data_IF_329454411238
#
_entry.id   IF_329454411238
#
_cell.length_a   1.000
_cell.length_b   1.000
_cell.length_c   1.000
_cell.angle_alpha   90.00
_cell.angle_beta   90.00
_cell.angle_gamma   90.00
#
_symmetry.space_group_name_H-M   'P 1'
#
loop_
_entity.id
_entity.type
_entity.pdbx_description
1 polymer ?
#
# COMPACT_ATOMS: atom_id res chain seq x y z
N UNK A 1 16.57 -22.57 -4.36
CA UNK A 1 15.45 -22.10 -5.59
C UNK A 1 15.87 -22.23 -6.36
N UNK A 2 15.27 -22.42 -7.95
CA UNK A 2 15.39 -22.45 -9.00
C UNK A 2 14.96 -20.78 -9.37
N UNK A 3 15.76 -20.26 -10.21
CA UNK A 3 15.28 -18.83 -11.01
C UNK A 3 13.98 -19.27 -12.08
N UNK A 4 13.20 -17.94 -11.55
CA UNK A 4 11.42 -18.03 -12.20
C UNK A 4 12.25 -16.92 -13.87
N UNK A 5 11.30 -17.29 -14.62
CA UNK A 5 11.50 -16.32 -15.85
C UNK A 5 10.20 -15.79 -16.20
N UNK A 6 9.65 -14.14 -16.50
CA UNK A 6 8.89 -13.54 -16.60
C UNK A 6 9.21 -12.44 -17.36
N UNK A 7 8.46 -12.26 -18.85
CA UNK A 7 8.65 -11.13 -20.11
C UNK A 7 10.35 -11.11 -20.31
N UNK A 8 10.89 -12.36 -20.50
CA UNK A 8 12.29 -12.52 -20.46
C UNK A 8 13.23 -12.19 -19.88
N UNK A 9 12.13 -11.45 -18.52
CA UNK A 9 13.50 -11.57 -17.57
C UNK A 9 13.62 -12.72 -16.28
N UNK A 10 15.12 -12.77 -15.84
CA UNK A 10 15.30 -13.99 -14.86
C UNK A 10 14.67 -13.43 -13.45
N UNK A 11 14.86 -14.12 -12.49
CA UNK A 11 14.22 -13.57 -11.24
C UNK A 11 14.77 -14.55 -10.38
N UNK A 12 15.77 -14.23 -9.12
CA UNK A 12 15.99 -15.54 -7.99
C UNK A 12 15.16 -15.57 -7.17
N UNK A 13 14.68 -14.66 -6.63
CA UNK A 13 13.62 -14.51 -5.53
C UNK A 13 12.77 -13.36 -5.64
N UNK A 14 11.95 -13.00 -4.43
CA UNK A 14 11.65 -11.56 -4.16
C UNK A 14 12.09 -10.03 -4.25
N UNK A 15 13.04 -10.45 -3.42
CA UNK A 15 14.00 -8.94 -3.50
C UNK A 15 14.83 -9.08 -4.63
N UNK A 16 15.44 -9.65 -5.76
CA UNK A 16 16.01 -9.88 -7.12
C UNK A 16 14.50 -9.47 -7.99
N UNK A 17 13.36 -9.53 -8.04
CA UNK A 17 12.22 -9.15 -8.56
C UNK A 17 12.03 -7.78 -8.30
N UNK A 18 11.61 -7.55 -6.95
CA UNK A 18 11.37 -6.27 -6.45
C UNK A 18 12.20 -5.11 -7.10
N UNK A 19 13.55 -5.67 -6.95
CA UNK A 19 14.99 -4.34 -6.56
C UNK A 19 14.54 -4.14 -8.81
N UNK A 20 14.56 -5.06 -9.28
CA UNK A 20 14.75 -5.02 -11.15
C UNK A 20 13.42 -4.07 -11.24
N UNK A 21 12.15 -4.82 -10.84
CA UNK A 21 10.89 -4.22 -11.45
C UNK A 21 10.71 -2.47 -10.78
N UNK A 22 11.28 -2.34 -9.80
CA UNK A 22 10.80 -0.80 -8.78
C UNK A 22 11.92 0.12 -9.54
N UNK A 23 13.23 -0.83 -9.81
CA UNK A 23 14.34 0.60 -9.98
C UNK A 23 14.12 1.12 -11.12
N UNK A 24 13.77 1.14 -12.06
CA UNK A 24 13.31 2.18 -13.45
C UNK A 24 12.88 3.54 -12.39
N UNK A 25 11.57 3.20 -11.73
CA UNK A 25 10.79 4.44 -11.34
C UNK A 25 11.00 4.95 -9.68
N UNK A 26 11.50 4.05 -9.09
CA UNK A 26 12.01 4.11 -7.55
C UNK A 26 13.25 3.95 -7.63
N UNK A 27 13.76 4.54 -5.99
CA UNK A 27 14.99 4.34 -5.48
C UNK A 27 15.09 3.53 -4.09
N UNK A 28 15.49 2.61 -4.34
CA UNK A 28 15.94 1.89 -2.50
C UNK A 28 16.49 2.66 -2.05
N UNK A 29 15.81 3.61 -0.81
CA UNK A 29 16.41 4.63 0.19
C UNK A 29 16.88 4.05 1.52
N UNK A 30 16.17 2.88 1.83
CA UNK A 30 16.40 2.09 3.03
C UNK A 30 16.09 0.59 3.50
N UNK A 31 17.07 0.04 4.04
CA UNK A 31 16.72 -1.46 4.21
C UNK A 31 16.92 -1.14 5.70
N UNK A 32 15.75 -2.47 6.41
CA UNK A 32 15.86 -3.03 7.90
C UNK A 32 15.81 -4.37 7.80
N UNK A 33 16.99 -4.61 8.75
CA UNK A 33 16.40 -6.49 9.45
C UNK A 33 16.11 -6.35 10.46
N UNK A 34 14.94 -6.52 10.92
CA UNK A 34 14.72 -6.91 12.05
C UNK A 34 14.04 -8.35 12.56
N UNK A 35 14.70 -9.15 13.26
CA UNK A 35 14.51 -10.43 13.80
C UNK A 35 14.45 -11.20 12.48
N UNK A 36 13.66 -11.92 11.87
CA UNK A 36 13.79 -13.01 10.83
C UNK A 36 12.84 -12.09 9.35
N UNK A 37 12.99 -10.77 9.94
CA UNK A 37 12.35 -10.06 8.79
C UNK A 37 13.39 -9.21 8.18
N UNK A 38 13.42 -8.91 6.97
CA UNK A 38 13.59 -7.63 6.08
C UNK A 38 12.91 -7.10 5.38
N UNK A 39 13.30 -5.55 5.76
CA UNK A 39 12.24 -4.53 5.21
C UNK A 39 12.67 -3.97 4.31
N UNK A 40 12.26 -3.43 2.65
CA UNK A 40 12.39 -2.57 1.92
C UNK A 40 12.06 -1.45 2.04
N UNK A 41 12.30 -0.51 2.24
CA UNK A 41 11.50 1.00 1.65
C UNK A 41 12.21 1.77 0.33
N UNK A 42 11.12 1.92 -0.64
CA UNK A 42 11.63 2.21 -1.97
C UNK A 42 10.66 3.60 -1.86
N UNK A 43 11.48 4.78 -2.52
CA UNK A 43 10.71 6.14 -3.24
C UNK A 43 10.46 6.50 -4.23
N UNK A 44 9.35 6.54 -4.50
CA UNK A 44 9.80 7.05 -5.90
C UNK A 44 10.41 8.28 -6.61
N UNK A 45 10.76 8.46 -7.56
CA UNK A 45 12.16 9.02 -7.90
C UNK A 45 11.65 10.16 -8.45
N UNK A 46 10.09 10.49 -8.20
CA UNK A 46 10.22 12.12 -8.78
C UNK A 46 9.24 12.28 -7.62
N UNK A 47 10.22 13.49 -7.24
CA UNK A 47 9.41 14.17 -5.69
C UNK A 47 8.11 14.39 -5.86
N UNK A 48 7.27 14.86 -6.28
CA UNK A 48 6.12 15.56 -6.63
C UNK A 48 5.41 14.23 -6.23
N UNK A 49 5.29 13.18 -6.51
CA UNK A 49 4.17 11.98 -6.29
C UNK A 49 4.77 11.56 -4.61
N UNK A 50 5.69 11.58 -3.70
CA UNK A 50 5.75 11.35 -2.71
C UNK A 50 5.34 9.50 -2.20
N UNK A 51 5.40 9.18 -3.02
CA UNK A 51 4.72 7.50 -3.26
C UNK A 51 5.75 6.87 -2.82
N UNK A 52 5.66 6.03 -1.71
CA UNK A 52 7.06 5.28 -1.14
C UNK A 52 6.36 3.92 -1.22
N UNK A 53 6.99 2.35 -1.32
CA UNK A 53 6.31 1.50 -1.42
C UNK A 53 7.43 0.57 -0.03
N UNK A 54 6.93 0.18 0.48
CA UNK A 54 7.38 -0.79 2.01
C UNK A 54 7.15 -2.17 1.47
N UNK A 55 8.20 -3.14 1.25
CA UNK A 55 8.28 -4.48 1.31
C UNK A 55 8.83 -5.39 2.27
N UNK A 56 8.18 -6.27 2.99
CA UNK A 56 8.94 -7.17 4.06
C UNK A 56 9.01 -8.51 3.43
N UNK A 57 10.05 -9.51 3.94
CA UNK A 57 10.38 -10.55 3.38
C UNK A 57 10.76 -11.81 4.49
N UNK A 58 11.07 -12.35 4.88
CA UNK A 58 11.11 -13.04 5.80
C UNK A 58 13.05 -13.66 5.38
N UNK A 59 13.47 -13.44 6.56
CA UNK A 59 15.47 -13.75 5.61
C UNK A 59 15.30 -15.24 5.26
N UNK A 60 15.42 -15.90 6.20
CA UNK A 60 15.70 -17.51 5.54
C UNK A 60 14.99 -18.08 4.42
N UNK A 61 13.37 -17.91 4.83
CA UNK A 61 12.80 -18.79 3.30
C UNK A 61 12.44 -17.49 1.99
N UNK A 62 12.83 -16.24 2.50
CA UNK A 62 12.71 -15.75 1.21
C UNK A 62 11.28 -15.48 0.50
N UNK A 63 9.98 -16.00 1.82
CA UNK A 63 8.76 -15.47 1.50
C UNK A 63 8.11 -13.93 1.75
N UNK A 64 7.54 -13.64 0.68
CA UNK A 64 7.25 -12.48 0.41
C UNK A 64 6.16 -12.11 1.57
N UNK A 65 5.63 -10.91 2.66
CA UNK A 65 4.90 -11.21 3.78
C UNK A 65 3.74 -10.20 3.39
N UNK A 66 4.58 -8.81 3.06
CA UNK A 66 3.01 -7.99 2.28
C UNK A 66 4.16 -7.08 1.41
N UNK A 67 3.59 -5.92 0.86
CA UNK A 67 4.05 -5.18 0.18
C UNK A 67 3.26 -3.79 0.31
N UNK A 68 2.99 -2.97 0.51
CA UNK A 68 2.14 -1.62 1.06
C UNK A 68 3.00 -0.18 0.27
N UNK A 69 1.81 0.76 0.18
CA UNK A 69 1.94 1.42 -1.13
C UNK A 69 1.48 2.46 -0.12
N UNK A 70 2.38 3.42 0.06
CA UNK A 70 2.33 4.97 1.24
C UNK A 70 2.56 6.09 0.24
N UNK A 71 1.29 7.33 0.61
CA UNK A 71 1.84 8.23 0.55
C UNK A 71 1.14 9.18 1.20
N UNK A 72 1.92 10.47 1.73
CA UNK A 72 0.80 11.57 2.88
C UNK A 72 0.16 11.88 2.07
N UNK A 73 -1.06 12.04 0.79
CA UNK A 73 -2.05 13.01 0.60
C UNK A 73 -3.32 11.85 1.18
N UNK A 74 -2.89 10.54 0.47
CA UNK A 74 -3.90 9.46 0.83
C UNK A 74 -3.08 8.72 2.53
N UNK A 75 -4.06 9.94 3.47
CA UNK A 75 -3.71 9.14 4.61
C UNK A 75 -4.84 8.13 4.83
N UNK A 76 -6.19 7.88 4.38
CA UNK A 76 -6.37 6.69 4.50
C UNK A 76 -6.14 6.22 4.14
N UNK A 77 -6.32 5.61 3.04
CA UNK A 77 -5.84 4.51 1.86
C UNK A 77 -4.36 3.99 2.70
N UNK A 78 -3.90 5.02 3.66
CA UNK A 78 -2.43 4.63 4.32
C UNK A 78 -2.67 4.05 5.51
N UNK A 79 -4.01 3.93 6.20
CA UNK A 79 -4.32 3.32 7.63
C UNK A 79 -5.16 2.03 6.99
N UNK A 80 -5.94 1.89 5.70
CA UNK A 80 -6.61 0.51 5.39
C UNK A 80 -5.79 -0.52 5.60
N UNK A 81 -4.08 -0.01 4.60
CA UNK A 81 -3.31 -1.10 4.47
C UNK A 81 -3.01 -1.25 6.16
N UNK A 82 -2.88 -0.71 7.24
CA UNK A 82 -2.26 -0.47 8.38
C UNK A 82 -3.22 -1.33 9.27
N UNK A 83 -4.44 -1.31 9.45
CA UNK A 83 -5.78 -1.73 10.11
C UNK A 83 -5.62 -3.34 9.48
N UNK A 84 -5.62 -3.28 8.36
CA UNK A 84 -6.02 -4.24 7.25
C UNK A 84 -5.38 -5.40 7.33
N UNK A 85 -3.67 -5.26 7.83
CA UNK A 85 -2.44 -5.51 7.16
C UNK A 85 -2.53 -7.27 6.56
N UNK A 86 -2.40 -6.99 5.50
CA UNK A 86 -3.12 -7.82 4.46
C UNK A 86 -1.60 -8.91 4.34
N UNK A 87 -1.30 -9.69 5.22
CA UNK A 87 -0.29 -10.47 5.65
C UNK A 87 -0.55 -11.57 4.19
N UNK A 88 0.53 -11.59 3.22
CA UNK A 88 0.52 -13.12 2.29
C UNK A 88 0.46 -14.28 2.70
N UNK A 89 -0.68 -14.99 1.72
CA UNK A 89 -0.67 -16.57 2.99
C UNK A 89 0.33 -17.27 1.31
N UNK A 90 0.95 -18.37 1.77
CA UNK A 90 1.30 -19.06 0.72
C UNK A 90 0.63 -19.36 -0.33
N UNK A 91 -0.41 -20.23 -0.18
CA UNK A 91 -1.81 -20.34 -0.86
C UNK A 91 -2.94 -19.19 -1.57
N UNK A 92 -2.33 -18.09 -1.42
CA UNK A 92 -2.97 -16.93 -1.81
C UNK A 92 -3.69 -16.93 -2.73
N UNK A 93 -3.42 -17.52 -3.91
CA UNK A 93 -3.20 -17.30 -5.70
C UNK A 93 -3.53 -18.46 -5.91
N UNK A 94 -4.01 -19.44 -5.01
CA UNK A 94 -3.81 -20.99 -6.07
C UNK A 94 -5.65 -20.78 -6.23
N UNK A 95 -5.31 -21.28 -7.05
CA UNK A 95 -6.92 -22.38 -7.51
C UNK A 95 -7.63 -23.59 -7.08
N UNK A 96 -8.37 -23.59 -6.45
CA UNK A 96 -9.12 -22.76 -5.03
C UNK A 96 -7.76 -22.11 -4.51
N UNK A 97 -8.06 -21.10 -3.77
CA UNK A 97 -7.26 -20.50 -3.15
C UNK A 97 -7.49 -21.25 -1.35
N UNK A 98 -5.68 -21.42 -1.16
CA UNK A 98 -5.53 -22.42 0.31
C UNK A 98 -4.92 -21.97 1.05
N UNK A 99 -5.57 -21.59 2.78
CA UNK A 99 -4.97 -21.47 3.32
C UNK A 99 -3.46 -21.53 3.80
N UNK A 100 -2.75 -21.35 3.87
CA UNK A 100 -1.40 -21.69 4.31
C UNK A 100 -0.61 -21.05 5.25
N UNK A 101 0.52 -21.54 5.03
CA UNK A 101 1.95 -20.32 6.25
C UNK A 101 1.53 -19.02 5.63
N UNK A 102 2.28 -18.27 6.62
CA UNK A 102 2.60 -17.07 6.59
C UNK A 102 3.40 -16.28 5.24
N UNK A 103 2.87 -15.71 4.76
CA UNK A 103 4.38 -15.20 2.95
C UNK A 103 3.93 -15.92 1.98
N UNK A 104 4.14 -15.38 0.95
CA UNK A 104 4.25 -15.69 -0.09
C UNK A 104 5.41 -16.31 -0.94
N UNK A 105 5.45 -17.73 -1.22
CA UNK A 105 6.61 -18.76 -1.79
C UNK A 105 7.05 -17.83 -3.25
N UNK A 106 8.21 -17.98 -3.36
CA UNK A 106 8.60 -17.72 -4.65
C UNK A 106 8.03 -18.56 -5.82
N UNK A 107 7.34 -18.11 -6.50
CA UNK A 107 6.97 -19.01 -7.96
C UNK A 107 6.19 -18.70 -8.81
N UNK A 108 5.71 -19.10 -9.76
CA UNK A 108 5.62 -18.55 -10.96
C UNK A 108 4.56 -17.63 -11.33
N UNK A 109 3.58 -18.37 -10.63
CA UNK A 109 2.14 -17.73 -10.26
C UNK A 109 1.49 -16.97 -9.25
N UNK A 110 2.41 -16.56 -8.11
CA UNK A 110 2.97 -15.65 -7.18
C UNK A 110 3.32 -14.61 -8.00
N UNK A 111 4.99 -14.72 -8.62
CA UNK A 111 5.32 -13.61 -9.36
C UNK A 111 4.83 -13.29 -10.41
N UNK A 112 3.58 -13.97 -11.05
CA UNK A 112 3.17 -13.29 -12.27
C UNK A 112 1.53 -12.43 -11.43
N UNK A 113 0.92 -12.56 -10.52
CA UNK A 113 -0.15 -11.83 -9.79
C UNK A 113 0.53 -10.66 -9.28
N UNK A 114 1.69 -11.09 -8.41
CA UNK A 114 2.42 -9.59 -7.92
C UNK A 114 3.03 -8.85 -8.51
N UNK A 115 3.21 -9.05 -9.85
CA UNK A 115 3.87 -8.35 -11.04
C UNK A 115 2.58 -7.77 -11.77
N UNK A 116 1.23 -8.18 -11.94
CA UNK A 116 -0.01 -7.97 -12.50
C UNK A 116 -0.92 -6.96 -11.71
N UNK A 117 -0.31 -6.73 -10.20
CA UNK A 117 -0.76 -5.93 -9.52
C UNK A 117 0.07 -4.60 -9.53
N UNK A 118 1.75 -4.77 -9.54
CA UNK A 118 2.32 -3.52 -9.56
C UNK A 118 1.94 -3.36 -10.87
N UNK A 119 1.74 -3.61 -11.88
CA UNK A 119 0.89 -3.07 -13.79
C UNK A 119 -0.24 -2.09 -13.37
N UNK A 120 -0.86 -2.80 -12.71
CA UNK A 120 -2.74 -2.28 -12.70
C UNK A 120 -2.64 -0.89 -11.85
N UNK A 121 -1.31 -0.88 -10.80
CA UNK A 121 -1.28 0.03 -9.54
C UNK A 121 -2.87 0.21 -9.00
N UNK A 122 -2.87 1.02 -8.25
CA UNK A 122 -4.30 1.19 -7.09
C UNK A 122 -5.52 2.00 -7.73
N UNK A 123 -6.85 1.30 -7.16
CA UNK A 123 -8.04 1.42 -8.38
C UNK A 123 -9.18 1.90 -7.13
N UNK A 124 -9.51 3.08 -6.76
CA UNK A 124 -10.61 3.53 -5.94
C UNK A 124 -10.22 4.89 -5.70
N UNK A 125 -10.91 5.42 -5.17
CA UNK A 125 -10.71 6.72 -4.73
C UNK A 125 -10.82 6.78 -2.77
N UNK A 126 -10.18 7.99 -2.62
CA UNK A 126 -10.67 8.82 -0.97
C UNK A 126 -10.68 9.88 -0.90
N UNK A 127 -11.93 10.19 -0.02
CA UNK A 127 -12.98 10.81 0.44
C UNK A 127 -12.29 11.51 1.68
N UNK A 128 -11.77 13.15 1.46
CA UNK A 128 -10.85 13.24 2.82
C UNK A 128 -12.47 14.18 3.90
N UNK A 129 -12.44 14.62 5.02
CA UNK A 129 -12.83 15.63 5.14
C UNK A 129 -11.83 16.15 5.79
N UNK A 130 -11.67 17.57 5.72
CA UNK A 130 -10.69 18.51 6.24
C UNK A 130 -11.18 19.66 7.44
N UNK A 131 -10.52 19.83 8.33
CA UNK A 131 -11.00 21.34 9.22
C UNK A 131 -9.76 21.89 9.65
N UNK A 132 -9.56 23.21 9.42
CA UNK A 132 -8.71 23.74 9.58
C UNK A 132 -7.48 23.31 9.15
N UNK A 133 -6.94 22.97 7.64
CA UNK A 133 -6.16 22.17 6.93
C UNK A 133 -5.14 20.69 7.59
N UNK A 134 -6.14 20.02 8.67
CA UNK A 134 -6.24 18.56 9.35
C UNK A 134 -7.05 17.60 8.72
N UNK A 135 -6.87 16.36 8.38
CA UNK A 135 -7.64 15.69 8.11
C UNK A 135 -8.05 14.78 8.89
N UNK A 136 -9.88 15.34 9.45
CA UNK A 136 -10.35 14.62 10.88
C UNK A 136 -11.18 13.37 10.40
N UNK A 137 -11.57 12.78 8.93
CA UNK A 137 -12.33 11.78 8.46
C UNK A 137 -11.77 11.60 7.17
N UNK A 138 -11.74 10.13 6.94
CA UNK A 138 -11.43 9.80 5.83
C UNK A 138 -12.70 8.59 5.45
N UNK A 139 -12.97 8.75 4.02
CA UNK A 139 -12.92 7.51 3.27
C UNK A 139 -12.71 6.70 2.28
N UNK A 140 -12.25 5.41 2.41
CA UNK A 140 -11.65 5.17 0.84
C UNK A 140 -12.72 4.04 0.35
N UNK A 141 -12.85 4.06 -0.97
CA UNK A 141 -13.43 2.92 -1.66
C UNK A 141 -12.52 2.47 -2.70
N UNK A 142 -12.75 1.16 -2.45
CA UNK A 142 -11.64 0.27 -3.40
C UNK A 142 -12.48 -0.11 -4.28
N UNK A 143 -12.40 -0.33 -5.30
CA UNK A 143 -12.75 -0.65 -6.99
C UNK A 143 -13.61 -2.20 -7.21
N UNK A 144 -12.31 -2.66 -6.49
CA UNK A 144 -12.45 -4.30 -6.75
C UNK A 144 -13.62 -4.89 -5.92
N UNK A 145 -13.65 -4.45 -4.65
CA UNK A 145 -14.79 -4.83 -3.41
C UNK A 145 -16.04 -3.83 -3.77
N UNK A 146 -15.91 -3.09 -3.59
CA UNK A 146 -16.98 -2.09 -3.60
C UNK A 146 -17.05 -1.60 -2.17
N UNK A 147 -16.54 -1.98 -0.99
CA UNK A 147 -16.22 -1.74 -0.05
C UNK A 147 -16.30 -0.64 -0.01
N UNK A 148 -16.62 0.46 1.12
CA UNK A 148 -16.25 1.40 1.84
C UNK A 148 -15.75 1.66 3.36
N UNK A 149 -13.98 2.00 3.14
CA UNK A 149 -13.90 1.93 5.33
C UNK A 149 -13.55 3.46 5.18
N UNK A 150 -13.77 3.66 6.56
CA UNK A 150 -14.27 4.86 6.92
C UNK A 150 -13.00 4.88 8.57
N UNK A 151 -12.22 5.39 8.12
CA UNK A 151 -11.46 6.66 8.98
C UNK A 151 -11.19 7.37 10.03
N UNK A 152 -11.05 7.52 10.96
CA UNK A 152 -11.61 9.13 11.89
C UNK A 152 -9.93 9.37 12.51
N UNK A 153 -9.96 10.15 12.42
CA UNK A 153 -8.55 11.00 13.21
C UNK A 153 -8.56 11.63 14.01
N UNK A 154 -9.05 12.51 14.17
CA UNK A 154 -9.61 13.15 15.80
C UNK A 154 -9.98 12.94 16.66
N UNK A 155 -9.51 13.29 18.06
CA UNK A 155 -9.34 12.20 19.27
C UNK A 155 -10.77 12.90 19.50
N UNK A 156 -11.47 14.07 19.47
CA UNK A 156 -12.69 14.86 19.77
C UNK A 156 -13.64 13.90 20.32
N UNK A 157 -13.89 14.17 21.27
CA UNK A 157 -16.01 13.42 21.74
C UNK A 157 -16.75 14.49 21.89
N UNK A 158 -18.05 13.69 21.30
CA UNK A 158 -19.26 14.55 20.26
C UNK A 158 -19.27 16.20 21.49
N UNK A 159 -19.43 15.78 22.42
CA UNK A 159 -19.18 16.91 23.22
C UNK A 159 -18.36 18.62 23.18
N UNK A 160 -16.89 17.82 22.74
CA UNK A 160 -16.26 19.15 22.79
C UNK A 160 -16.24 19.17 21.19
N UNK A 161 -16.71 18.42 20.24
CA UNK A 161 -17.74 18.99 18.72
C UNK A 161 -18.35 20.38 18.69
N UNK A 162 -19.50 19.66 19.99
CA UNK A 162 -20.34 20.70 20.01
C UNK A 162 -20.19 22.18 20.89
N UNK A 163 -19.30 21.79 21.89
CA UNK A 163 -18.71 22.83 22.16
C UNK A 163 -17.72 23.89 21.34
N UNK A 164 -17.04 23.51 20.35
CA UNK A 164 -16.57 24.15 19.30
C UNK A 164 -17.65 25.25 18.50
N UNK A 165 -18.90 24.49 18.34
CA UNK A 165 -19.84 25.17 17.64
C UNK A 165 -20.69 26.39 18.32
N UNK A 166 -20.41 26.32 19.43
CA UNK A 166 -20.92 27.58 20.09
C UNK A 166 -19.98 28.10 20.48
N UNK A 167 -19.15 28.51 20.94
CA UNK A 167 -17.81 29.05 21.10
C UNK A 167 -17.63 30.21 19.81
N UNK A 168 -18.50 29.91 18.25
CA UNK A 168 -18.02 31.21 17.23
C UNK A 168 -17.04 31.13 16.49
N UNK A 169 -15.90 29.79 16.66
CA UNK A 169 -14.54 29.55 16.31
C UNK A 169 -15.03 29.12 14.37
N UNK A 170 -15.14 30.35 13.44
CA UNK A 170 -15.29 29.58 12.08
C UNK A 170 -13.80 28.39 11.75
N UNK A 171 -14.92 27.34 11.01
CA UNK A 171 -14.23 26.20 10.55
C UNK A 171 -14.28 26.31 9.37
N UNK A 172 -13.30 26.32 8.25
CA UNK A 172 -13.24 26.05 7.41
C UNK A 172 -13.24 24.49 6.87
N UNK A 173 -14.47 23.78 6.53
CA UNK A 173 -14.34 22.33 6.53
C UNK A 173 -14.78 22.35 4.57
N UNK A 174 -13.53 21.57 4.55
CA UNK A 174 -13.31 21.08 2.81
C UNK A 174 -13.46 19.53 2.78
N UNK A 175 -13.66 19.42 1.68
CA UNK A 175 -14.00 17.90 1.11
C UNK A 175 -13.04 17.89 0.17
N UNK A 176 -11.99 17.05 0.14
CA UNK A 176 -10.61 17.05 -0.65
C UNK A 176 -11.09 15.05 -1.44
N UNK A 177 -10.95 15.04 -2.30
CA UNK A 177 -11.51 13.97 -3.30
C UNK A 177 -9.88 13.56 -3.84
N UNK A 178 -9.71 12.30 -3.62
CA UNK A 178 -8.47 11.77 -4.06
C UNK A 178 -8.84 10.36 -5.19
N UNK A 179 -8.11 10.47 -6.57
CA UNK A 179 -8.27 9.27 -7.42
C UNK A 179 -6.73 8.77 -6.52
N UNK A 180 -7.42 7.05 -6.15
CA UNK A 180 -5.86 6.20 -5.68
C UNK A 180 -5.20 5.91 -7.05
N UNK A 181 -5.40 5.95 -7.86
CA UNK A 181 -4.75 5.99 -9.28
C UNK A 181 -3.75 7.49 -9.30
N UNK A 182 -4.18 8.30 -8.98
CA UNK A 182 -3.13 9.34 -9.35
C UNK A 182 -1.94 9.51 -7.90
N UNK A 183 -2.15 8.48 -7.09
CA UNK A 183 -1.05 8.27 -5.92
C UNK A 183 -0.63 7.17 -6.54
N UNK A 184 -1.04 6.05 -7.32
CA UNK A 184 -0.32 4.77 -7.64
C UNK A 184 -0.41 4.24 -9.04
N UNK A 185 -0.46 4.72 -10.27
CA UNK A 185 -1.04 4.35 -11.12
C UNK A 185 -0.49 3.16 -12.25
N UNK A 186 0.28 2.68 -11.29
CA UNK A 186 1.08 1.40 -11.53
C UNK A 186 2.24 2.02 -12.20
N UNK A 187 3.30 0.50 -12.64
CA UNK A 187 4.09 0.42 -13.30
C UNK A 187 4.26 0.67 -14.85
N UNK A 188 5.27 1.69 -15.21
CA UNK A 188 4.89 1.81 -16.68
C UNK A 188 5.27 1.06 -18.01
N UNK A 189 6.26 -0.03 -17.46
CA UNK A 189 7.36 -0.83 -18.15
C UNK A 189 6.63 -2.34 -18.21
N UNK A 190 6.60 -3.04 -19.35
CA UNK A 190 6.22 -3.98 -19.54
C UNK A 190 7.34 -5.03 -19.28
#
# INVERSE_FOLDING_TARGET
>A
MEPLELNGNIYNNWQDFFHKILEPEFTLFNTKCMNDMTIEEYKYREIIKKTNIIIAYYKNSDKLLYYRIINPISIGYTEYQNVDIQFFEEGQYEQPPLNGEPGLVFRLINLKEIHNELLRGLNGKEIQLIDNNKVIKSTVTLADHGLSYNYRFDRKNIIGRFLFYILGKERKLENNIIDLKDIFPGLSHK
#
